data_IF_906012204181
#
_entry.id   IF_906012204181
#
_cell.length_a   1.000
_cell.length_b   1.000
_cell.length_c   1.000
_cell.angle_alpha   90.00
_cell.angle_beta   90.00
_cell.angle_gamma   90.00
#
_symmetry.space_group_name_H-M   'P 1'
#
loop_
_entity.id
_entity.type
_entity.pdbx_description
1 polymer ?
#
# COMPACT_ATOMS: atom_id res chain seq x y z
N UNK A 1 45.99 -10.74 -36.01
CA UNK A 1 44.15 -10.69 -35.66
C UNK A 1 43.73 -10.61 -34.48
N UNK A 2 44.05 -9.30 -34.28
CA UNK A 2 43.28 -8.77 -32.74
C UNK A 2 41.70 -8.55 -32.58
N UNK A 3 40.95 -9.34 -32.38
CA UNK A 3 39.36 -9.11 -32.11
C UNK A 3 39.51 -7.96 -30.75
N UNK A 4 38.90 -6.77 -31.28
CA UNK A 4 38.50 -5.97 -30.42
C UNK A 4 37.11 -6.19 -29.58
N UNK A 5 37.53 -6.39 -28.10
CA UNK A 5 35.85 -6.82 -27.81
C UNK A 5 35.29 -5.87 -27.26
N UNK A 6 34.17 -4.73 -28.17
CA UNK A 6 33.73 -3.76 -27.32
C UNK A 6 32.59 -4.56 -26.59
N UNK A 7 32.70 -5.09 -25.21
CA UNK A 7 31.69 -4.93 -24.30
C UNK A 7 31.14 -3.52 -23.71
N UNK A 8 30.05 -3.37 -24.25
CA UNK A 8 29.11 -2.53 -24.49
C UNK A 8 28.81 -2.27 -22.62
N UNK A 9 28.77 -1.43 -22.32
CA UNK A 9 28.02 -0.54 -20.83
C UNK A 9 27.06 -1.08 -20.47
N UNK A 10 26.63 -2.21 -20.55
CA UNK A 10 25.24 -3.25 -19.20
C UNK A 10 25.73 -3.45 -18.00
N UNK A 11 26.29 -2.55 -17.34
CA UNK A 11 27.25 -2.33 -16.15
C UNK A 11 25.95 -1.95 -15.26
N UNK A 12 24.99 -3.12 -14.54
CA UNK A 12 24.35 -2.99 -13.28
C UNK A 12 22.71 -3.55 -13.75
N UNK A 13 22.32 -4.32 -14.33
CA UNK A 13 21.14 -5.28 -14.35
C UNK A 13 20.75 -6.10 -12.84
N UNK A 14 22.45 -6.67 -12.68
CA UNK A 14 22.14 -8.09 -11.77
C UNK A 14 22.49 -7.68 -10.44
N UNK A 15 22.38 -6.17 -10.20
CA UNK A 15 22.55 -5.61 -8.72
C UNK A 15 21.41 -5.49 -8.10
N UNK A 16 20.70 -6.22 -6.84
CA UNK A 16 19.51 -6.09 -6.19
C UNK A 16 19.68 -4.21 -5.77
N UNK A 17 17.74 -4.15 -5.59
CA UNK A 17 17.84 -2.86 -4.74
C UNK A 17 16.60 -3.31 -3.99
N UNK A 18 16.98 -3.07 -2.30
CA UNK A 18 16.41 -3.38 -1.38
C UNK A 18 15.50 -2.50 -0.97
N UNK A 19 14.35 -2.74 -0.64
CA UNK A 19 13.17 -1.79 -0.10
C UNK A 19 12.42 -2.55 1.17
N UNK A 20 12.60 -2.20 2.18
CA UNK A 20 11.75 -2.26 3.17
C UNK A 20 10.60 -2.38 3.29
N UNK A 21 9.56 -3.32 3.20
CA UNK A 21 8.11 -3.13 3.32
C UNK A 21 7.79 -3.22 4.97
N UNK A 22 6.94 -2.17 5.59
CA UNK A 22 7.04 -1.83 7.24
C UNK A 22 5.81 -1.04 7.11
N UNK A 23 5.35 -1.24 8.64
CA UNK A 23 4.28 -0.51 9.04
C UNK A 23 4.56 0.95 10.11
N UNK A 24 4.57 2.08 9.66
CA UNK A 24 4.45 3.14 10.27
C UNK A 24 3.70 3.87 11.05
N UNK A 25 3.55 3.91 11.85
CA UNK A 25 2.56 4.28 13.35
C UNK A 25 2.32 5.93 12.92
N UNK A 26 0.87 6.45 12.74
CA UNK A 26 0.92 7.62 12.36
C UNK A 26 -0.74 8.57 13.24
N UNK A 27 0.02 9.27 14.12
CA UNK A 27 -1.38 10.23 14.22
C UNK A 27 -2.29 10.31 13.28
N UNK A 28 -3.88 10.81 13.89
CA UNK A 28 -5.08 11.16 13.01
C UNK A 28 -4.30 11.97 11.61
N UNK A 29 -3.44 13.25 12.26
CA UNK A 29 -3.34 14.43 11.19
C UNK A 29 -2.46 13.58 10.06
N UNK A 30 -1.61 12.90 10.53
CA UNK A 30 -0.73 12.30 9.82
C UNK A 30 -1.16 10.93 8.84
N UNK A 31 -2.21 10.41 9.16
CA UNK A 31 -2.41 9.75 8.30
C UNK A 31 -3.74 10.24 7.27
N UNK A 32 -4.49 11.34 7.61
CA UNK A 32 -5.37 12.82 6.70
C UNK A 32 -4.29 13.27 5.72
N UNK A 33 -3.21 13.52 6.11
CA UNK A 33 -2.01 14.03 5.58
C UNK A 33 -1.95 12.97 4.44
N UNK A 34 -1.18 11.45 4.80
CA UNK A 34 -0.87 10.99 3.60
C UNK A 34 -2.16 10.11 2.58
N UNK A 35 -3.12 10.36 3.16
CA UNK A 35 -4.35 9.80 2.66
C UNK A 35 -4.51 10.96 1.26
N UNK A 36 -4.23 12.15 1.47
CA UNK A 36 -4.88 13.47 0.47
C UNK A 36 -3.62 13.72 0.11
N UNK A 37 -2.50 13.26 0.02
CA UNK A 37 -1.42 13.60 -0.85
C UNK A 37 -0.54 12.36 -1.35
N UNK A 38 -0.90 11.15 -0.97
CA UNK A 38 -0.73 9.76 -1.33
C UNK A 38 1.01 10.04 -0.24
N UNK A 39 1.74 10.78 -0.26
CA UNK A 39 2.69 10.65 0.49
C UNK A 39 2.56 11.23 2.22
N UNK A 40 3.73 10.91 3.22
CA UNK A 40 3.92 10.87 4.17
C UNK A 40 4.99 10.88 4.67
N UNK A 41 5.71 12.12 5.34
CA UNK A 41 7.19 12.38 5.80
C UNK A 41 6.97 11.95 7.36
N UNK A 42 8.35 10.79 7.37
CA UNK A 42 8.17 10.29 8.43
C UNK A 42 8.99 11.46 9.85
N UNK A 43 8.95 11.59 10.51
CA UNK A 43 9.30 12.77 11.39
C UNK A 43 11.23 12.13 11.40
N UNK A 44 11.79 12.70 11.62
CA UNK A 44 13.48 12.33 11.61
C UNK A 44 13.61 11.52 13.36
N UNK A 45 14.10 10.44 13.10
CA UNK A 45 14.61 9.47 14.08
C UNK A 45 13.50 8.65 14.62
N UNK A 46 12.28 8.51 13.75
CA UNK A 46 11.80 8.00 13.93
C UNK A 46 11.67 6.30 13.55
N UNK A 47 12.04 5.13 15.03
CA UNK A 47 12.15 3.75 14.48
C UNK A 47 11.59 3.15 13.81
N UNK A 48 11.50 2.70 12.34
CA UNK A 48 10.17 1.73 12.09
C UNK A 48 10.71 0.48 12.10
N UNK A 49 9.94 -0.41 12.40
CA UNK A 49 9.61 -2.06 12.68
C UNK A 49 9.63 -2.26 10.93
N UNK A 50 10.72 -2.95 10.37
CA UNK A 50 10.62 -4.11 9.29
C UNK A 50 9.54 -5.06 9.61
N UNK A 51 8.57 -5.19 8.23
CA UNK A 51 7.94 -6.01 8.31
C UNK A 51 8.22 -7.17 7.13
N UNK A 52 9.08 -6.92 6.41
CA UNK A 52 9.82 -7.70 5.40
C UNK A 52 10.32 -6.99 4.45
N UNK A 53 11.91 -7.74 4.09
CA UNK A 53 12.62 -7.03 3.39
C UNK A 53 12.85 -7.97 1.75
N UNK A 54 12.72 -6.61 0.68
CA UNK A 54 12.50 -7.94 -0.82
C UNK A 54 13.46 -6.50 -1.99
N UNK A 55 13.72 -7.02 -2.82
CA UNK A 55 14.22 -6.35 -3.85
C UNK A 55 13.14 -6.01 -4.78
N UNK A 56 13.48 -4.39 -4.66
CA UNK A 56 11.90 -3.68 -5.92
C UNK A 56 11.97 -4.38 -7.13
N UNK A 57 13.31 -4.89 -7.91
CA UNK A 57 13.52 -5.24 -9.77
C UNK A 57 12.52 -7.00 -9.29
N UNK A 58 13.40 -8.16 -8.78
CA UNK A 58 12.96 -9.46 -8.91
C UNK A 58 12.06 -9.73 -8.03
N UNK A 59 11.53 -8.95 -6.97
CA UNK A 59 10.57 -9.16 -5.57
C UNK A 59 10.41 -10.70 -5.28
N UNK A 60 11.45 -10.68 -4.96
CA UNK A 60 12.21 -12.23 -3.76
C UNK A 60 12.22 -11.10 -2.58
N UNK A 61 12.53 -12.12 -1.71
CA UNK A 61 12.85 -11.32 -0.27
C UNK A 61 14.63 -12.06 0.07
N UNK A 62 14.91 -11.00 0.97
CA UNK A 62 16.21 -10.75 1.21
C UNK A 62 16.56 -12.16 1.57
N UNK A 63 16.09 -13.05 2.46
CA UNK A 63 16.78 -14.50 2.66
C UNK A 63 16.69 -15.37 1.68
N UNK A 64 16.04 -15.25 0.58
CA UNK A 64 16.24 -16.53 -0.73
C UNK A 64 17.26 -16.02 -1.52
N UNK A 65 17.56 -14.74 -1.90
CA UNK A 65 18.14 -14.10 -2.53
C UNK A 65 19.66 -13.27 -2.54
N UNK A 66 20.10 -12.82 -1.29
CA UNK A 66 20.69 -12.42 -0.92
C UNK A 66 22.75 -12.33 -1.40
N UNK A 67 23.17 -14.09 -2.05
CA UNK A 67 24.11 -14.36 -2.46
C UNK A 67 23.68 -15.25 -4.09
N UNK A 68 22.22 -14.43 -4.57
CA UNK A 68 22.34 -14.64 -5.90
C UNK A 68 22.33 -13.29 -7.04
N UNK A 69 22.91 -13.14 -8.30
CA UNK A 69 22.22 -12.59 -8.92
C UNK A 69 20.74 -12.03 -8.89
N UNK A 70 20.59 -10.80 -9.23
CA UNK A 70 19.49 -10.33 -9.56
C UNK A 70 18.80 -10.55 -10.62
N UNK A 71 17.33 -11.21 -11.14
CA UNK A 71 16.96 -11.96 -12.18
C UNK A 71 16.19 -10.49 -13.12
N UNK A 72 16.48 -9.28 -12.09
CA UNK A 72 15.41 -8.19 -12.93
C UNK A 72 13.91 -8.40 -13.09
N UNK A 73 13.30 -7.57 -13.57
CA UNK A 73 11.48 -7.35 -13.60
C UNK A 73 11.53 -8.71 -14.93
N UNK A 74 10.41 -9.35 -13.75
CA UNK A 74 9.74 -10.79 -15.01
C UNK A 74 8.94 -9.92 -15.64
N UNK A 75 8.50 -9.73 -16.82
CA UNK A 75 7.43 -9.03 -17.71
C UNK A 75 6.24 -9.85 -17.46
N UNK A 76 6.12 -11.33 -17.15
CA UNK A 76 4.61 -11.27 -16.91
C UNK A 76 4.16 -11.14 -15.65
N UNK A 77 4.53 -10.64 -15.00
CA UNK A 77 4.64 -9.86 -13.49
C UNK A 77 3.28 -8.56 -13.58
N UNK A 78 1.94 -8.97 -14.17
CA UNK A 78 1.24 -7.49 -14.50
C UNK A 78 1.11 -6.86 -12.87
N UNK A 79 1.27 -5.63 -12.82
CA UNK A 79 1.66 -4.69 -11.47
C UNK A 79 2.33 -3.80 -11.29
N UNK A 80 3.22 -3.98 -12.19
CA UNK A 80 4.21 -2.16 -11.93
C UNK A 80 5.24 -2.50 -10.82
N UNK A 81 5.85 -1.38 -10.23
CA UNK A 81 6.30 -1.40 -8.95
C UNK A 81 5.31 -0.96 -8.05
N UNK A 82 6.02 -1.17 -6.51
CA UNK A 82 4.69 -1.06 -5.62
C UNK A 82 4.49 0.45 -5.85
N UNK A 83 2.93 1.24 -5.57
CA UNK A 83 2.76 2.40 -5.93
C UNK A 83 2.00 3.00 -7.33
N UNK A 84 3.05 2.53 -8.26
CA UNK A 84 2.71 3.01 -9.77
C UNK A 84 1.30 2.56 -10.60
N UNK A 85 0.34 1.40 -9.73
CA UNK A 85 -0.72 0.99 -9.96
C UNK A 85 -1.44 2.53 -9.93
N UNK A 86 -2.01 3.33 -10.86
CA UNK A 86 -3.16 3.88 -11.32
C UNK A 86 -4.06 3.86 -9.82
N UNK A 87 -3.83 4.84 -9.18
CA UNK A 87 -4.93 4.36 -7.61
C UNK A 87 -6.31 4.52 -8.46
N UNK A 88 -7.77 3.98 -7.96
CA UNK A 88 -8.79 4.24 -8.56
C UNK A 88 -9.06 5.30 -8.10
N UNK A 89 -9.59 5.94 -8.53
CA UNK A 89 -10.26 7.51 -8.51
C UNK A 89 -11.01 7.51 -7.43
N UNK A 90 -11.52 8.30 -6.11
CA UNK A 90 -12.11 8.08 -5.11
C UNK A 90 -13.33 8.31 -5.76
N UNK A 91 -14.53 8.03 -5.14
CA UNK A 91 -15.79 7.98 -5.65
C UNK A 91 -16.49 8.88 -5.52
N UNK A 92 -16.00 9.77 -6.80
CA UNK A 92 -17.17 11.47 -6.19
C UNK A 92 -18.63 11.20 -7.12
N UNK A 93 -19.38 10.44 -7.00
CA UNK A 93 -20.47 9.83 -7.12
C UNK A 93 -21.65 9.31 -5.96
N UNK A 94 -22.36 10.47 -5.81
CA UNK A 94 -23.44 10.20 -5.05
C UNK A 94 -23.94 9.10 -4.80
N UNK A 95 -24.10 8.14 -5.81
CA UNK A 95 -24.78 6.35 -5.87
C UNK A 95 -23.87 5.91 -5.06
N UNK A 96 -22.57 6.04 -4.80
CA UNK A 96 -21.92 5.00 -3.73
C UNK A 96 -22.37 5.72 -1.89
N UNK A 97 -22.65 6.88 -1.92
CA UNK A 97 -22.79 7.18 -0.49
C UNK A 97 -24.30 6.50 -0.33
N UNK A 98 -25.35 6.53 -0.80
CA UNK A 98 -26.57 5.44 -0.73
C UNK A 98 -25.92 4.06 0.01
N UNK A 99 -25.05 3.02 -0.51
CA UNK A 99 -24.64 2.03 -0.49
C UNK A 99 -23.93 1.82 1.22
N UNK A 100 -23.54 3.08 1.88
CA UNK A 100 -22.97 3.19 2.75
C UNK A 100 -24.36 3.43 4.16
N UNK A 101 -24.90 4.57 3.91
CA UNK A 101 -26.42 4.59 4.23
C UNK A 101 -26.95 3.41 4.22
N UNK A 102 -27.62 2.54 3.77
CA UNK A 102 -28.30 1.24 3.74
C UNK A 102 -27.42 0.33 4.85
N UNK A 103 -26.60 0.52 4.85
CA UNK A 103 -25.76 -0.58 6.18
C UNK A 103 -26.09 -0.27 7.18
N UNK A 104 -26.75 1.13 7.54
CA UNK A 104 -26.96 2.17 8.73
C UNK A 104 -28.47 1.59 8.97
N UNK A 105 -29.33 1.29 8.53
CA UNK A 105 -30.85 1.58 8.49
C UNK A 105 -31.03 -0.14 9.50
N UNK A 106 -31.33 -0.03 11.11
CA UNK A 106 -31.21 -1.12 11.59
C UNK A 106 -32.42 -2.02 11.24
N UNK A 107 -32.53 -3.00 11.04
CA UNK A 107 -33.61 -4.17 10.00
C UNK A 107 -34.90 -4.10 11.35
N UNK A 108 -36.22 -4.18 10.39
CA UNK A 108 -37.12 -3.47 11.36
C UNK A 108 -37.46 -4.64 11.36
N UNK A 109 -37.10 -5.84 11.58
CA UNK A 109 -36.85 -7.14 12.26
C UNK A 109 -37.04 -7.40 13.90
N UNK A 110 -35.80 -5.57 14.00
CA UNK A 110 -35.18 -5.93 15.37
C UNK A 110 -35.70 -5.74 16.68
N UNK A 111 -35.82 -7.02 17.36
CA UNK A 111 -36.98 -6.59 18.67
C UNK A 111 -36.64 -5.95 19.77
N UNK A 112 -35.48 -5.25 19.36
CA UNK A 112 -34.55 -4.57 20.93
C UNK A 112 -35.09 -3.07 21.02
N UNK A 113 -35.54 -2.31 19.48
CA UNK A 113 -36.57 -1.37 19.53
C UNK A 113 -37.69 -0.51 20.08
N UNK A 114 -38.57 -1.37 21.03
CA UNK A 114 -39.66 -1.09 21.68
C UNK A 114 -39.39 -1.36 23.25
N UNK A 115 -38.54 -0.37 23.57
CA UNK A 115 -39.20 -0.02 24.85
C UNK A 115 -38.17 1.53 25.59
N UNK A 116 -38.74 2.94 25.12
CA UNK A 116 -38.68 4.39 25.78
C UNK A 116 -39.12 5.21 25.60
N UNK A 117 -40.59 5.01 25.77
CA UNK A 117 -41.88 5.76 25.85
C UNK A 117 -41.29 6.66 26.91
N UNK A 118 -40.95 7.84 26.35
CA UNK A 118 -40.52 9.12 27.75
C UNK A 118 -41.76 9.64 28.48
N UNK A 119 -41.64 9.57 29.91
CA UNK A 119 -42.94 9.67 30.83
C UNK A 119 -43.35 11.47 29.88
N UNK A 120 -44.70 11.60 30.10
CA UNK A 120 -45.00 13.21 30.03
C UNK A 120 -44.76 13.68 31.45
N UNK A 121 -43.89 15.03 30.78
CA UNK A 121 -43.61 16.16 32.09
C UNK A 121 -44.46 16.70 32.66
N UNK A 122 -44.47 17.19 33.67
CA UNK A 122 -45.27 18.25 34.77
C UNK A 122 -44.62 18.62 35.43
#
# INVERSE_FOLDING_TARGET
MSTDSTTTDDANTDIHEWVIAAYVPVDTQGAAYARRRGIYRVPATTKIQSADVMCIRCRRPYDEVCEEPCAGSDPMLHGGPIGTRKRRPAPENRHQAAAAENFRKPDPRDAGNRMREQPPGR
#
